data_IF_744898557641
#
_entry.id   IF_744898557641
#
_cell.length_a   1.000
_cell.length_b   1.000
_cell.length_c   1.000
_cell.angle_alpha   90.00
_cell.angle_beta   90.00
_cell.angle_gamma   90.00
#
_symmetry.space_group_name_H-M   'P 1'
#
loop_
_entity.id
_entity.type
_entity.pdbx_description
1 polymer ?
#
# COMPACT_ATOMS: atom_id res chain seq x y z
N UNK A 1 20.35 15.07 14.35
CA UNK A 1 19.70 14.02 13.35
C UNK A 1 18.23 13.61 13.62
N UNK A 2 17.14 14.12 12.44
CA UNK A 2 15.97 13.80 13.01
C UNK A 2 15.59 12.45 13.22
N UNK A 3 15.24 12.00 14.38
CA UNK A 3 14.67 10.47 14.50
C UNK A 3 13.40 10.05 13.61
N UNK A 4 13.34 9.46 12.67
CA UNK A 4 12.31 9.13 11.74
C UNK A 4 11.80 7.80 11.81
N UNK A 5 12.41 7.35 13.44
CA UNK A 5 11.71 6.24 13.94
C UNK A 5 9.91 6.89 14.71
N UNK A 6 10.76 8.08 15.13
CA UNK A 6 9.37 8.42 16.03
C UNK A 6 8.37 9.23 15.50
N UNK A 7 9.25 10.02 14.30
CA UNK A 7 8.18 10.65 13.28
C UNK A 7 7.37 9.76 12.49
N UNK A 8 7.58 8.16 12.20
CA UNK A 8 6.84 7.12 11.84
C UNK A 8 5.65 6.64 13.04
N UNK A 9 6.00 6.74 13.97
CA UNK A 9 5.14 6.35 15.06
C UNK A 9 3.94 7.23 15.67
N UNK A 10 4.68 8.79 15.48
CA UNK A 10 3.84 9.52 15.54
C UNK A 10 2.72 9.81 14.05
N UNK A 11 3.02 10.01 13.66
CA UNK A 11 1.96 9.45 11.91
C UNK A 11 1.13 8.21 12.20
N UNK A 12 1.63 7.25 12.31
CA UNK A 12 0.81 5.87 12.81
C UNK A 12 -0.45 6.53 13.55
N UNK A 13 0.12 7.04 14.79
CA UNK A 13 -1.52 7.40 15.79
C UNK A 13 -2.06 8.60 15.45
N UNK A 14 -1.33 9.51 14.41
CA UNK A 14 -2.15 10.45 14.05
C UNK A 14 -3.53 10.15 13.25
N UNK A 15 -3.15 8.81 12.04
CA UNK A 15 -3.72 8.14 10.86
C UNK A 15 -4.37 7.10 11.46
N UNK A 16 -4.69 6.73 12.76
CA UNK A 16 -5.17 6.05 13.48
C UNK A 16 -6.66 6.15 13.47
N UNK A 17 -7.09 7.08 13.77
CA UNK A 17 -8.98 7.02 13.17
C UNK A 17 -9.28 7.16 11.86
N UNK A 18 -8.16 7.77 10.69
CA UNK A 18 -8.65 7.65 9.42
C UNK A 18 -8.43 6.19 8.77
N UNK A 19 -7.37 5.37 9.72
CA UNK A 19 -7.45 3.64 9.10
C UNK A 19 -8.67 3.32 9.17
N UNK A 20 -8.98 3.35 10.93
CA UNK A 20 -9.92 2.79 11.35
C UNK A 20 -11.38 3.16 10.81
N UNK A 21 -11.37 3.99 10.21
CA UNK A 21 -12.74 4.43 9.14
C UNK A 21 -12.48 3.78 7.76
N UNK A 22 -11.48 3.54 7.08
CA UNK A 22 -11.27 2.91 5.73
C UNK A 22 -11.51 1.51 6.15
N UNK A 23 -10.89 0.49 7.33
CA UNK A 23 -10.93 -0.69 7.64
C UNK A 23 -12.65 -0.97 7.82
N UNK A 24 -13.47 -0.14 7.98
CA UNK A 24 -14.96 -0.17 8.15
C UNK A 24 -15.70 0.08 6.49
N UNK A 25 -14.92 0.99 6.00
CA UNK A 25 -15.23 0.97 4.46
C UNK A 25 -14.75 -0.29 3.63
N UNK A 26 -13.40 -0.99 4.34
CA UNK A 26 -13.02 -2.09 3.28
C UNK A 26 -14.01 -3.64 3.93
N UNK A 27 -14.93 -3.21 4.64
CA UNK A 27 -16.17 -4.27 4.80
C UNK A 27 -17.04 -3.98 3.99
N UNK A 28 -17.55 -2.71 3.82
CA UNK A 28 -18.54 -2.63 2.72
C UNK A 28 -18.08 -3.51 1.25
N UNK A 29 -16.79 -3.13 0.97
CA UNK A 29 -16.04 -4.05 -0.32
C UNK A 29 -16.34 -5.38 -0.58
N UNK A 30 -15.98 -5.35 0.97
CA UNK A 30 -15.97 -7.14 0.86
C UNK A 30 -16.94 -8.01 1.06
N UNK A 31 -18.27 -7.21 1.20
CA UNK A 31 -19.77 -7.68 1.03
C UNK A 31 -20.13 -7.94 2.36
N UNK A 32 -19.95 -7.36 3.53
CA UNK A 32 -20.30 -7.74 4.23
C UNK A 32 -21.83 -8.11 4.43
N UNK A 33 -22.58 -8.89 5.56
CA UNK A 33 -23.45 -9.54 5.45
C UNK A 33 -24.20 -8.39 5.58
N UNK A 34 -25.29 -7.41 4.52
CA UNK A 34 -26.31 -6.53 5.58
C UNK A 34 -27.58 -7.13 5.85
N UNK A 35 -27.74 -6.68 7.62
CA UNK A 35 -28.81 -7.57 7.93
C UNK A 35 -29.39 -6.02 8.16
N UNK A 36 -30.94 -6.21 8.00
CA UNK A 36 -31.91 -5.45 8.37
C UNK A 36 -31.92 -5.66 9.93
N UNK A 37 -31.88 -4.14 10.37
CA UNK A 37 -32.04 -4.21 11.70
C UNK A 37 -33.12 -3.15 12.29
N UNK A 38 -33.92 -3.38 13.13
CA UNK A 38 -35.15 -2.64 13.87
C UNK A 38 -34.45 -1.41 14.23
N UNK A 39 -35.35 0.03 14.80
CA UNK A 39 -34.20 1.07 15.47
C UNK A 39 -33.88 0.36 16.67
N UNK A 40 -34.18 -0.61 17.34
CA UNK A 40 -33.60 -1.66 18.77
C UNK A 40 -32.24 -2.06 18.44
N UNK A 41 -31.85 -2.17 16.72
CA UNK A 41 -31.04 -2.54 16.39
C UNK A 41 -30.88 -4.63 16.01
N UNK A 42 -32.11 -4.76 16.40
CA UNK A 42 -32.72 -6.16 16.86
C UNK A 42 -32.98 -6.26 14.89
N UNK A 43 -32.35 -8.09 14.57
CA UNK A 43 -33.17 -8.33 13.14
C UNK A 43 -34.41 -8.69 13.02
N UNK A 44 -34.76 -8.32 11.94
CA UNK A 44 -36.03 -8.36 11.47
C UNK A 44 -36.41 -9.72 10.89
N UNK A 45 -36.40 -11.07 11.33
CA UNK A 45 -36.86 -12.00 10.84
C UNK A 45 -36.99 -12.95 9.74
N UNK A 46 -38.35 -11.46 9.03
CA UNK A 46 -39.43 -12.15 8.20
C UNK A 46 -38.30 -11.43 6.78
N UNK A 47 -37.52 -10.77 6.80
CA UNK A 47 -36.66 -10.50 5.56
C UNK A 47 -35.43 -11.31 4.91
N UNK A 48 -35.90 -11.46 3.73
CA UNK A 48 -34.21 -12.78 3.46
C UNK A 48 -33.11 -11.29 2.81
N UNK A 49 -32.33 -10.94 3.47
CA UNK A 49 -31.23 -10.52 3.40
C UNK A 49 -30.31 -11.63 1.86
N UNK A 50 -29.66 -10.76 0.84
CA UNK A 50 -28.94 -10.94 0.05
C UNK A 50 -27.95 -10.14 -0.09
N UNK A 51 -27.29 -10.09 0.12
CA UNK A 51 -25.47 -9.60 -0.21
C UNK A 51 -25.06 -10.15 -1.19
N UNK A 52 -24.58 -8.50 -2.52
CA UNK A 52 -24.74 -9.26 -3.90
C UNK A 52 -22.53 -8.79 -3.54
N UNK A 53 -22.42 -10.36 -4.26
CA UNK A 53 -21.21 -10.39 -4.36
C UNK A 53 -20.30 -9.68 -5.42
N UNK A 54 -20.85 -8.74 -6.24
CA UNK A 54 -20.21 -8.04 -7.22
C UNK A 54 -19.44 -6.95 -7.12
N UNK A 55 -18.99 -6.81 -5.76
CA UNK A 55 -18.32 -5.64 -5.61
C UNK A 55 -17.39 -5.85 -5.06
N UNK A 56 -16.92 -7.20 -4.41
CA UNK A 56 -15.83 -7.98 -4.51
C UNK A 56 -15.36 -8.56 -5.65
N UNK A 57 -16.37 -9.27 -6.47
CA UNK A 57 -15.47 -9.80 -7.80
C UNK A 57 -14.79 -8.55 -8.61
N UNK A 58 -15.81 -7.48 -8.86
CA UNK A 58 -15.65 -5.75 -9.35
C UNK A 58 -13.66 -5.62 -8.67
N UNK A 59 -13.38 -5.65 -7.04
CA UNK A 59 -12.26 -5.40 -6.14
C UNK A 59 -11.00 -6.40 -6.99
N UNK A 60 -11.89 -7.62 -6.80
CA UNK A 60 -10.60 -8.88 -7.56
C UNK A 60 -10.07 -8.54 -8.71
N UNK A 61 -11.23 -8.34 -9.80
CA UNK A 61 -10.68 -8.06 -10.99
C UNK A 61 -9.83 -7.17 -11.68
N UNK A 62 -10.38 -6.00 -10.55
CA UNK A 62 -9.70 -4.65 -10.71
C UNK A 62 -7.61 -4.75 -10.28
N UNK A 63 -7.60 -5.24 -8.85
CA UNK A 63 -6.34 -5.61 -8.56
C UNK A 63 -5.60 -6.82 -9.81
N UNK A 64 -6.10 -7.63 -10.16
CA UNK A 64 -5.94 -8.73 -10.74
C UNK A 64 -5.61 -7.96 -12.45
N UNK A 65 -6.36 -6.79 -12.58
CA UNK A 65 -5.60 -6.27 -13.77
C UNK A 65 -4.50 -5.05 -13.81
N UNK A 66 -4.59 -4.62 -12.60
CA UNK A 66 -3.41 -3.77 -12.28
C UNK A 66 -1.90 -4.54 -11.79
N UNK A 67 -2.37 -5.53 -11.35
CA UNK A 67 -1.38 -6.94 -11.10
C UNK A 67 -0.49 -7.29 -12.71
N UNK A 68 -1.11 -7.02 -13.73
CA UNK A 68 -1.67 -7.71 -15.04
C UNK A 68 -0.49 -6.26 -15.78
N UNK A 69 -0.75 -5.22 -15.47
CA UNK A 69 -0.15 -4.07 -16.33
C UNK A 69 1.29 -3.82 -15.94
N UNK A 70 2.13 -3.89 -16.96
CA UNK A 70 3.48 -3.54 -17.08
C UNK A 70 4.11 -2.21 -15.96
N UNK A 71 4.80 -2.29 -15.11
CA UNK A 71 5.03 -0.99 -14.63
C UNK A 71 6.22 -0.63 -15.54
N UNK A 72 6.07 0.76 -15.54
CA UNK A 72 7.14 1.64 -16.56
C UNK A 72 7.58 2.58 -15.44
N UNK A 73 8.84 2.40 -15.00
CA UNK A 73 9.61 3.58 -14.55
C UNK A 73 10.28 4.58 -15.93
N UNK A 74 9.67 5.82 -16.00
CA UNK A 74 10.28 6.39 -17.15
C UNK A 74 11.33 7.68 -16.32
N UNK A 75 12.41 7.94 -16.46
CA UNK A 75 13.46 8.94 -15.92
C UNK A 75 13.36 10.19 -17.17
N UNK A 76 13.12 11.28 -16.94
CA UNK A 76 13.20 12.42 -17.91
C UNK A 76 14.07 13.65 -17.32
N UNK A 77 15.39 13.97 -18.15
CA UNK A 77 16.30 14.89 -18.01
C UNK A 77 16.49 15.90 -19.01
N UNK A 78 16.04 17.35 -19.14
CA UNK A 78 16.87 18.32 -19.34
C UNK A 78 18.05 18.32 -19.70
N UNK A 79 18.72 17.66 -19.41
CA UNK A 79 20.40 17.42 -19.88
C UNK A 79 20.96 16.21 -20.24
N UNK A 80 21.19 16.18 -21.49
CA UNK A 80 21.24 15.15 -22.50
C UNK A 80 22.66 14.73 -22.08
N UNK A 81 23.11 15.05 -21.09
CA UNK A 81 24.89 14.56 -20.55
C UNK A 81 24.42 13.19 -19.24
N UNK A 82 23.34 13.29 -18.65
CA UNK A 82 22.60 12.61 -17.76
C UNK A 82 22.03 11.22 -18.10
N UNK A 83 22.64 9.81 -17.97
CA UNK A 83 22.59 8.67 -18.49
C UNK A 83 20.98 8.88 -17.56
N UNK A 84 20.16 8.44 -17.90
CA UNK A 84 18.35 8.00 -17.23
C UNK A 84 18.36 6.89 -17.27
N UNK A 85 19.44 5.53 -18.20
CA UNK A 85 18.63 4.43 -17.73
C UNK A 85 19.27 4.13 -16.23
N UNK A 86 20.67 4.76 -15.83
CA UNK A 86 21.16 3.97 -14.86
C UNK A 86 20.50 4.64 -13.28
N UNK A 87 19.77 5.76 -13.71
CA UNK A 87 18.45 6.17 -12.63
C UNK A 87 17.46 5.07 -12.69
N UNK A 88 16.66 4.84 -13.69
CA UNK A 88 15.89 3.86 -13.93
C UNK A 88 16.09 2.25 -13.23
N UNK A 89 17.07 2.10 -13.36
CA UNK A 89 18.05 0.99 -13.04
C UNK A 89 17.97 1.16 -11.28
N UNK A 90 18.40 2.69 -10.77
CA UNK A 90 18.52 2.63 -9.58
C UNK A 90 17.05 2.38 -9.03
N UNK A 91 16.11 3.41 -9.51
CA UNK A 91 15.06 2.94 -9.06
C UNK A 91 14.54 1.25 -8.92
N UNK A 92 14.17 0.75 -9.75
CA UNK A 92 13.53 -0.81 -9.96
C UNK A 92 14.64 -1.28 -8.54
N UNK A 93 16.07 -1.24 -8.96
CA UNK A 93 16.88 -2.16 -7.40
C UNK A 93 16.60 -1.55 -6.16
N UNK A 94 16.13 -0.28 -6.08
CA UNK A 94 15.58 0.28 -4.82
C UNK A 94 14.60 -0.51 -4.11
N UNK A 95 13.57 -0.22 -5.41
CA UNK A 95 12.41 -0.93 -4.72
C UNK A 95 12.22 -2.32 -4.30
N UNK A 96 13.10 -3.52 -5.47
CA UNK A 96 13.15 -4.64 -5.12
C UNK A 96 13.69 -4.99 -3.81
N UNK A 97 14.82 -4.00 -3.64
CA UNK A 97 15.34 -4.36 -2.10
C UNK A 97 14.22 -3.68 -1.20
N UNK A 98 13.25 -3.20 -0.92
CA UNK A 98 12.70 -2.82 -0.24
C UNK A 98 11.92 -3.72 0.19
N UNK A 99 11.27 -4.16 -0.82
CA UNK A 99 10.08 -5.16 -0.71
C UNK A 99 10.98 -6.67 -0.37
N UNK A 100 12.07 -7.30 -0.88
CA UNK A 100 13.06 -8.26 -0.15
C UNK A 100 12.86 -8.01 1.73
N UNK A 101 13.05 -6.64 1.82
CA UNK A 101 12.79 -6.93 2.96
C UNK A 101 11.63 -6.93 4.09
N UNK A 102 10.72 -6.26 3.56
CA UNK A 102 9.09 -6.42 3.50
C UNK A 102 8.36 -7.85 3.72
N UNK A 103 9.36 -8.44 2.58
CA UNK A 103 9.18 -10.03 2.56
C UNK A 103 9.40 -10.93 3.61
N UNK A 104 10.63 -10.75 3.87
CA UNK A 104 11.16 -10.98 5.62
C UNK A 104 10.76 -11.04 6.66
N UNK A 105 10.37 -9.93 6.62
CA UNK A 105 9.13 -8.84 7.41
C UNK A 105 7.92 -10.09 8.21
N UNK A 106 7.30 -10.44 6.53
CA UNK A 106 6.00 -11.03 6.78
C UNK A 106 5.16 -9.97 6.38
N UNK A 107 5.37 -8.55 5.37
CA UNK A 107 4.63 -7.19 5.51
C UNK A 107 4.06 -7.87 3.95
N UNK A 108 3.43 -6.71 3.48
CA UNK A 108 2.71 -6.21 2.08
C UNK A 108 4.23 -6.04 1.73
N UNK A 109 3.99 -6.56 0.26
CA UNK A 109 5.41 -5.45 -0.59
C UNK A 109 4.34 -4.11 -0.93
N UNK A 110 5.77 -3.25 -1.63
CA UNK A 110 5.53 -1.92 -1.67
C UNK A 110 3.78 -1.92 -2.62
N UNK A 111 4.32 -2.36 -3.89
CA UNK A 111 3.30 -1.90 -5.15
C UNK A 111 1.69 -2.47 -5.20
N UNK A 112 1.38 -3.70 -4.36
CA UNK A 112 0.05 -4.25 -3.81
C UNK A 112 -0.83 -3.20 -3.27
N UNK A 113 0.01 -2.55 -1.68
CA UNK A 113 0.21 -1.37 -0.96
C UNK A 113 -0.41 -0.40 -1.56
N UNK A 114 0.69 0.38 -2.84
CA UNK A 114 0.24 1.71 -3.38
C UNK A 114 -1.01 1.21 -4.14
N UNK A 115 -0.95 0.19 -4.74
CA UNK A 115 -2.36 -0.19 -5.76
C UNK A 115 -3.66 0.03 -5.17
N UNK A 116 -3.37 -0.49 -3.68
CA UNK A 116 -5.17 -0.59 -2.61
C UNK A 116 -5.01 0.69 -2.26
N UNK A 117 -4.45 1.76 -1.74
CA UNK A 117 -4.14 3.05 -1.51
C UNK A 117 -4.76 3.63 -2.60
N UNK A 118 -4.14 3.93 -3.91
CA UNK A 118 -4.85 4.77 -5.30
C UNK A 118 -6.02 4.23 -5.14
N UNK A 119 -6.70 3.06 -5.59
CA UNK A 119 -7.71 2.48 -6.50
C UNK A 119 -8.78 2.12 -5.17
N UNK A 120 -8.65 1.55 -4.08
CA UNK A 120 -9.46 1.65 -3.23
C UNK A 120 -9.93 3.01 -1.98
N UNK A 121 -8.57 3.58 -1.67
CA UNK A 121 -8.82 4.18 -0.60
C UNK A 121 -8.52 5.95 -1.03
N UNK A 122 -8.27 6.03 -2.19
CA UNK A 122 -8.12 7.14 -2.75
C UNK A 122 -6.98 8.27 -2.08
N UNK A 123 -5.99 7.42 -1.98
CA UNK A 123 -4.50 8.07 -1.58
C UNK A 123 -4.16 7.74 -2.57
N UNK A 124 -3.22 8.95 -3.12
CA UNK A 124 -2.43 8.40 -4.56
C UNK A 124 -0.92 9.03 -4.47
N UNK A 125 -0.34 9.73 -3.19
CA UNK A 125 1.04 10.36 -2.85
C UNK A 125 1.77 9.17 -1.87
N UNK A 126 2.77 8.92 -2.45
CA UNK A 126 3.97 7.59 -1.46
C UNK A 126 5.15 9.08 -1.45
N UNK A 127 5.80 8.77 -0.28
CA UNK A 127 7.28 9.08 -0.09
C UNK A 127 8.14 7.71 -0.20
N UNK A 128 8.86 7.54 -0.81
CA UNK A 128 10.20 6.37 -0.26
C UNK A 128 11.01 7.28 -0.62
N UNK A 129 11.75 6.91 0.91
CA UNK A 129 13.64 7.90 1.67
C UNK A 129 14.40 6.36 1.31
N UNK A 130 15.13 6.49 0.18
CA UNK A 130 16.11 5.76 0.58
C UNK A 130 17.35 6.40 1.43
N UNK A 131 18.00 5.89 2.03
CA UNK A 131 18.97 6.48 2.70
C UNK A 131 20.08 5.44 2.15
N UNK A 132 21.20 6.20 1.67
CA UNK A 132 22.70 5.51 1.33
C UNK A 132 23.58 5.26 2.93
N UNK A 133 23.88 3.96 3.51
CA UNK A 133 24.52 3.88 4.79
C UNK A 133 26.13 4.06 3.84
N UNK A 134 27.15 4.70 4.56
CA UNK A 134 28.23 4.90 4.13
C UNK A 134 28.42 3.08 4.43
N UNK A 135 29.59 2.22 3.64
CA UNK A 135 30.00 1.04 3.93
C UNK A 135 30.69 1.30 5.40
N UNK A 136 30.24 0.37 5.99
CA UNK A 136 30.54 -0.01 7.48
C UNK A 136 31.97 -0.81 7.37
N UNK A 137 32.83 -0.36 7.00
CA UNK A 137 34.11 -1.32 6.67
C UNK A 137 34.21 -1.99 7.75
N UNK A 138 33.76 -3.68 8.09
CA UNK A 138 34.09 -4.33 8.82
C UNK A 138 35.79 -4.72 9.63
N UNK A 139 36.15 -3.56 10.42
CA UNK A 139 37.46 -3.98 10.55
C UNK A 139 37.61 -5.57 11.37
N UNK A 140 38.38 -6.48 10.40
CA UNK A 140 38.81 -7.53 10.70
C UNK A 140 39.35 -7.83 11.74
N UNK A 141 39.22 -8.36 12.98
CA UNK A 141 39.78 -8.71 14.26
C UNK A 141 41.41 -9.10 13.56
N UNK A 142 42.46 -8.20 14.33
CA UNK A 142 43.69 -8.87 14.62
C UNK A 142 44.04 -9.95 14.78
#
# INVERSE_FOLDING_TARGET
MTDWLKLHEEKKTERNELNARRDVDDRLVTSFKYIMQDVKDTRIKDIVNVTMNRLRVFKAYVEASLNKADEKVVAESDDEKIDTAEIEELIKASFLSANYRLIRRGEWRLEPYFDQQACMRGEAADLVLFQMQPERRVSQPS
#
